data_IF_519810460914
#
_entry.id   IF_519810460914
#
_cell.length_a   1.000
_cell.length_b   1.000
_cell.length_c   1.000
_cell.angle_alpha   90.00
_cell.angle_beta   90.00
_cell.angle_gamma   90.00
#
_symmetry.space_group_name_H-M   'P 1'
#
loop_
_entity.id
_entity.type
_entity.pdbx_description
1 polymer ?
#
# COMPACT_ATOMS: atom_id res chain seq x y z
N UNK A 1 -18.01 -12.30 1.10
CA UNK A 1 -16.91 -11.06 1.23
C UNK A 1 -15.67 -11.12 1.84
N UNK A 2 -14.40 -10.85 1.43
CA UNK A 2 -12.95 -11.64 1.53
C UNK A 2 -12.77 -11.12 2.86
N UNK A 3 -11.97 -11.48 4.47
CA UNK A 3 -11.70 -11.07 4.91
C UNK A 3 -10.24 -10.00 4.47
N UNK A 4 -10.39 -8.63 4.40
CA UNK A 4 -9.60 -7.82 4.69
C UNK A 4 -8.69 -7.94 5.67
N UNK A 5 -7.53 -8.37 5.08
CA UNK A 5 -6.60 -8.42 6.06
C UNK A 5 -6.07 -7.14 7.00
N UNK A 6 -5.78 -7.41 8.15
CA UNK A 6 -5.59 -5.70 9.22
C UNK A 6 -4.20 -5.12 7.84
N UNK A 7 -3.39 -5.87 7.32
CA UNK A 7 -2.77 -5.39 6.23
C UNK A 7 -3.01 -4.61 5.18
N UNK A 8 -4.48 -5.61 4.84
CA UNK A 8 -4.99 -4.53 3.55
C UNK A 8 -5.66 -3.36 3.72
N UNK A 9 -5.90 -3.46 5.14
CA UNK A 9 -6.95 -2.32 5.98
C UNK A 9 -5.48 -1.12 6.16
N UNK A 10 -4.97 -1.25 6.73
CA UNK A 10 -3.59 -0.28 7.01
C UNK A 10 -2.69 0.15 5.86
N UNK A 11 -2.93 -0.35 5.08
CA UNK A 11 -2.40 -0.08 3.04
C UNK A 11 -3.36 1.00 2.92
N UNK A 12 -4.67 0.71 3.57
CA UNK A 12 -5.98 2.21 3.08
C UNK A 12 -5.60 3.26 3.72
N UNK A 13 -5.03 3.19 5.08
CA UNK A 13 -4.21 4.40 5.78
C UNK A 13 -2.43 4.94 5.02
N UNK A 14 -1.97 3.44 4.38
CA UNK A 14 -0.78 4.01 3.70
C UNK A 14 -0.81 3.98 2.12
N UNK A 15 -1.96 4.18 1.65
CA UNK A 15 -2.38 4.98 0.03
C UNK A 15 -1.33 6.46 0.36
N UNK A 16 -0.40 6.47 0.82
CA UNK A 16 1.00 8.09 1.46
C UNK A 16 0.78 8.43 -0.78
N UNK A 17 -0.41 8.38 -1.17
CA UNK A 17 -0.54 9.63 -1.99
C UNK A 17 0.34 10.87 -0.93
N UNK A 18 1.34 11.05 -2.06
CA UNK A 18 2.00 12.38 -1.69
C UNK A 18 1.50 13.83 -1.24
N UNK A 19 -0.06 13.92 -1.06
CA UNK A 19 -0.64 15.21 -0.58
C UNK A 19 0.01 16.61 -1.21
N UNK A 20 0.11 17.29 -1.92
CA UNK A 20 1.22 18.41 -2.20
C UNK A 20 0.70 19.55 -2.79
N UNK A 21 -0.48 20.64 -2.26
CA UNK A 21 -0.97 21.93 -2.47
C UNK A 21 -0.04 22.93 -3.84
N UNK A 22 -1.23 23.24 -4.63
CA UNK A 22 -1.23 24.12 -6.01
C UNK A 22 -1.77 25.47 -5.18
N UNK A 23 -1.24 26.49 -5.74
CA UNK A 23 -1.59 27.74 -5.74
C UNK A 23 -2.78 27.62 -7.23
N UNK A 24 -3.69 28.17 -6.23
CA UNK A 24 -5.14 27.96 -7.59
C UNK A 24 -4.71 29.75 -8.29
N UNK A 25 -5.22 28.80 -9.86
CA UNK A 25 -4.98 29.72 -10.71
C UNK A 25 -6.26 29.26 -11.15
N UNK A 26 -7.44 30.49 -10.82
CA UNK A 26 -8.86 30.16 -11.18
C UNK A 26 -10.07 30.43 -10.73
N UNK A 27 -10.26 31.18 -9.85
CA UNK A 27 -11.82 31.36 -9.42
C UNK A 27 -12.09 32.66 -8.79
N UNK A 28 -12.85 33.44 -9.16
CA UNK A 28 -12.85 34.94 -8.72
C UNK A 28 -13.84 35.04 -7.77
N UNK A 29 -13.09 34.85 -6.16
CA UNK A 29 -13.39 35.08 -4.70
C UNK A 29 -12.41 36.17 -4.61
N UNK A 30 -12.31 36.98 -3.34
CA UNK A 30 -11.68 38.00 -2.85
C UNK A 30 -10.01 37.51 -2.69
N UNK A 31 -9.12 37.96 -3.40
CA UNK A 31 -7.46 38.19 -2.52
C UNK A 31 -7.12 38.15 -1.65
N UNK A 32 -7.73 37.51 -0.59
CA UNK A 32 -6.66 37.12 0.23
C UNK A 32 -5.24 36.66 -0.30
N UNK A 33 -4.13 37.38 0.20
CA UNK A 33 -2.86 37.20 -0.78
C UNK A 33 -2.04 35.71 0.53
N UNK A 34 -2.68 34.31 0.08
CA UNK A 34 -2.13 33.32 0.61
C UNK A 34 -0.31 34.00 1.04
N UNK A 35 0.01 32.98 2.19
CA UNK A 35 1.38 33.82 2.61
C UNK A 35 1.94 32.38 1.74
N UNK A 36 3.56 32.38 1.68
CA UNK A 36 4.21 31.49 0.94
C UNK A 36 4.62 30.50 1.83
N UNK A 37 4.68 29.61 1.25
CA UNK A 37 4.92 28.02 1.96
C UNK A 37 6.09 28.09 2.79
N UNK A 38 7.11 28.89 2.47
CA UNK A 38 8.61 29.75 3.51
C UNK A 38 8.18 30.64 4.47
N UNK A 39 6.94 31.20 4.72
CA UNK A 39 6.41 31.63 5.68
C UNK A 39 5.54 30.89 7.05
N UNK A 40 5.22 30.01 6.20
CA UNK A 40 4.73 28.50 7.38
C UNK A 40 5.74 27.72 8.27
N UNK A 41 6.88 27.23 7.53
CA UNK A 41 7.87 26.86 7.94
C UNK A 41 9.35 27.39 8.52
N UNK A 42 10.08 26.82 9.49
CA UNK A 42 11.14 26.78 9.40
C UNK A 42 12.38 25.97 9.21
N UNK A 43 12.95 25.45 8.10
CA UNK A 43 13.44 24.53 7.34
C UNK A 43 15.20 24.34 8.23
N UNK A 44 14.84 22.80 8.25
CA UNK A 44 16.28 22.51 8.75
C UNK A 44 17.69 22.63 7.56
N UNK A 45 18.52 22.24 7.95
CA UNK A 45 19.95 22.20 6.99
C UNK A 45 19.49 21.12 6.04
N UNK A 46 19.32 21.81 4.59
CA UNK A 46 18.94 21.36 3.27
C UNK A 46 20.39 21.16 1.95
N UNK A 47 21.21 21.94 2.16
CA UNK A 47 22.10 22.45 0.94
C UNK A 47 23.32 21.23 1.49
N UNK A 48 23.59 20.77 2.30
CA UNK A 48 24.88 19.93 2.99
C UNK A 48 24.21 19.05 3.73
N UNK A 49 23.61 17.78 2.87
CA UNK A 49 23.22 16.63 4.11
C UNK A 49 23.78 15.70 4.36
N UNK A 50 24.39 15.75 5.65
CA UNK A 50 25.77 14.53 5.80
C UNK A 50 24.89 13.43 6.14
N UNK A 51 25.27 12.32 5.43
CA UNK A 51 25.06 11.01 5.25
C UNK A 51 25.15 10.35 5.37
N UNK A 52 25.64 8.66 6.44
CA UNK A 52 26.49 7.90 6.52
C UNK A 52 25.90 6.92 4.95
N UNK A 53 26.92 6.31 4.00
CA UNK A 53 27.29 5.50 3.22
C UNK A 53 26.85 4.38 3.49
N UNK A 54 27.06 3.79 4.80
CA UNK A 54 26.02 2.10 5.25
C UNK A 54 25.17 2.56 5.58
N UNK A 55 23.94 3.47 5.80
CA UNK A 55 23.08 3.63 5.87
C UNK A 55 22.25 3.52 4.61
N UNK A 56 22.75 4.17 3.41
CA UNK A 56 22.53 4.29 1.93
C UNK A 56 22.49 2.74 1.91
N UNK A 57 23.40 2.38 2.11
CA UNK A 57 23.48 0.65 1.45
C UNK A 57 22.55 -0.39 2.03
N UNK A 58 22.32 -0.20 3.52
CA UNK A 58 21.48 -0.83 4.03
C UNK A 58 19.99 -0.96 3.52
N UNK A 59 19.47 0.56 3.15
CA UNK A 59 18.43 0.91 2.81
C UNK A 59 18.26 0.20 1.24
N UNK A 60 18.89 0.04 0.43
CA UNK A 60 19.18 -0.40 -0.91
C UNK A 60 19.07 -1.94 -0.48
N UNK A 61 19.50 -2.71 0.11
CA UNK A 61 19.98 -3.64 0.44
C UNK A 61 18.64 -4.46 0.69
N UNK A 62 17.98 -3.64 1.84
CA UNK A 62 16.21 -3.91 2.46
C UNK A 62 15.64 -4.18 1.20
N UNK A 63 15.46 -3.32 0.73
CA UNK A 63 14.48 -2.95 -0.83
C UNK A 63 15.01 -4.05 -1.58
N UNK A 64 16.08 -4.86 -1.93
CA UNK A 64 16.55 -5.80 -2.89
C UNK A 64 16.37 -6.86 -2.37
N UNK A 65 15.97 -7.12 -1.05
CA UNK A 65 15.80 -8.70 -0.16
C UNK A 65 14.60 -8.34 -0.08
N UNK A 66 13.56 -7.68 0.10
CA UNK A 66 12.18 -7.19 -0.17
C UNK A 66 11.67 -7.67 -1.44
N UNK A 67 12.71 -7.40 -2.73
CA UNK A 67 12.37 -8.13 -3.94
C UNK A 67 12.61 -9.69 -4.18
N UNK A 68 13.81 -10.01 -3.60
CA UNK A 68 13.89 -11.07 -3.58
C UNK A 68 12.62 -12.11 -2.62
N UNK A 69 12.63 -11.62 -1.88
CA UNK A 69 11.41 -12.24 -0.83
C UNK A 69 10.19 -12.36 -1.60
N UNK A 70 9.87 -11.60 -2.35
CA UNK A 70 8.37 -11.40 -3.35
C UNK A 70 8.57 -12.12 -4.07
N UNK A 71 9.70 -12.81 -4.98
CA UNK A 71 9.92 -13.85 -5.42
C UNK A 71 10.40 -15.23 -4.72
N UNK A 72 10.45 -15.41 -3.76
CA UNK A 72 10.41 -16.67 -2.95
C UNK A 72 9.54 -17.63 -3.18
N UNK A 73 10.74 -18.64 -3.96
CA UNK A 73 9.85 -20.14 -4.10
C UNK A 73 9.83 -21.35 -2.62
N UNK A 74 8.86 -21.95 -2.71
CA UNK A 74 9.66 -22.79 -1.59
C UNK A 74 9.30 -24.51 -1.85
N UNK A 75 10.22 -25.28 -1.40
CA UNK A 75 10.33 -26.40 -1.61
C UNK A 75 9.44 -26.90 -1.65
N UNK A 76 8.82 -28.27 -2.05
CA UNK A 76 7.39 -29.00 -2.34
C UNK A 76 7.30 -29.88 -0.98
N UNK A 77 7.44 -30.47 0.36
CA UNK A 77 7.39 -31.26 0.90
C UNK A 77 6.51 -32.35 0.45
N UNK A 78 6.80 -33.25 0.21
CA UNK A 78 5.86 -34.31 -0.63
C UNK A 78 4.97 -35.58 0.47
N UNK A 79 5.76 -35.36 1.33
CA UNK A 79 5.51 -36.07 2.58
C UNK A 79 6.29 -35.47 4.00
N UNK A 80 5.18 -36.12 4.70
CA UNK A 80 5.37 -36.17 6.33
C UNK A 80 3.79 -35.75 6.80
N UNK A 81 3.92 -35.47 8.23
CA UNK A 81 2.30 -34.57 8.54
C UNK A 81 2.66 -33.50 9.37
N UNK A 82 1.30 -32.68 8.59
CA UNK A 82 1.22 -31.57 9.41
C UNK A 82 0.83 -30.89 10.73
N UNK A 83 1.90 -29.67 10.79
CA UNK A 83 1.94 -29.42 12.43
C UNK A 83 1.60 -27.69 11.92
N UNK A 84 1.35 -27.37 14.11
CA UNK A 84 0.89 -25.90 13.46
C UNK A 84 2.13 -24.89 13.50
N UNK A 85 2.34 -24.01 12.76
CA UNK A 85 2.99 -23.38 11.92
C UNK A 85 3.32 -23.48 10.40
N UNK A 86 3.30 -24.91 9.99
CA UNK A 86 3.33 -25.33 8.95
C UNK A 86 2.21 -24.51 7.68
N UNK A 87 2.96 -24.11 6.80
CA UNK A 87 2.37 -23.57 5.59
C UNK A 87 1.79 -24.71 4.50
N UNK A 88 0.48 -25.05 4.40
CA UNK A 88 -0.02 -26.45 3.65
C UNK A 88 -0.91 -25.51 2.29
N UNK A 89 -0.47 -26.77 1.18
CA UNK A 89 -0.86 -25.99 -0.07
C UNK A 89 -2.31 -27.18 -0.09
N UNK A 90 -3.50 -26.71 0.08
CA UNK A 90 -4.57 -27.18 0.04
C UNK A 90 -5.65 -27.13 -1.17
N UNK A 91 -6.26 -28.41 -1.47
CA UNK A 91 -7.76 -28.52 -2.37
C UNK A 91 -8.59 -28.70 -1.11
N UNK A 92 -9.76 -28.08 -1.18
CA UNK A 92 -11.21 -27.97 0.08
C UNK A 92 -12.37 -27.62 -0.95
N UNK A 93 -13.42 -28.77 -0.66
CA UNK A 93 -14.70 -28.89 -0.74
C UNK A 93 -15.54 -28.57 0.28
N UNK A 94 -15.79 -27.36 0.67
CA UNK A 94 -17.27 -26.98 1.93
C UNK A 94 -18.49 -27.75 1.52
N UNK A 95 -19.20 -28.12 2.77
CA UNK A 95 -20.61 -28.87 2.12
C UNK A 95 -21.26 -28.50 3.24
N UNK A 96 -22.87 -28.02 2.92
CA UNK A 96 -23.34 -27.57 4.20
C UNK A 96 -25.14 -28.51 4.09
N UNK A 97 -25.10 -29.21 4.89
CA UNK A 97 -26.55 -29.77 4.31
C UNK A 97 -26.22 -31.58 3.30
N UNK A 98 -25.18 -31.65 3.05
CA UNK A 98 -24.93 -31.99 1.61
C UNK A 98 -24.58 -31.43 0.60
N UNK A 99 -25.05 -30.25 0.39
CA UNK A 99 -24.65 -29.80 -0.93
C UNK A 99 -23.64 -28.41 -0.89
N UNK A 100 -23.40 -28.21 -1.64
CA UNK A 100 -21.79 -27.36 -2.44
C UNK A 100 -22.08 -26.16 -1.74
N UNK A 101 -21.66 -25.10 -1.41
CA UNK A 101 -22.32 -23.58 -1.01
C UNK A 101 -20.99 -22.78 -2.09
N UNK A 102 -21.46 -21.64 -1.96
CA UNK A 102 -20.40 -20.82 -2.67
C UNK A 102 -19.57 -20.36 -1.87
N UNK A 103 -18.01 -19.99 -2.54
CA UNK A 103 -16.84 -19.45 -2.06
C UNK A 103 -15.79 -20.20 -0.60
N UNK A 104 -17.10 -21.68 0.05
CA UNK A 104 -16.38 -22.24 0.23
C UNK A 104 -15.33 -23.77 -0.53
N UNK A 105 -15.13 -23.58 -2.10
CA UNK A 105 -14.51 -24.40 -2.59
C UNK A 105 -13.63 -23.91 -3.11
N UNK A 106 -12.17 -24.69 -3.50
CA UNK A 106 -10.70 -24.63 -4.04
C UNK A 106 -10.75 -26.06 -4.39
N UNK A 107 -11.18 -26.07 -5.87
CA UNK A 107 -10.29 -27.51 -6.62
C UNK A 107 -9.26 -27.62 -7.06
N UNK A 108 -8.52 -28.20 -8.13
CA UNK A 108 -7.46 -28.25 -8.78
C UNK A 108 -7.93 -27.61 -10.20
N UNK A 109 -9.61 -28.00 -10.68
CA UNK A 109 -10.37 -27.26 -11.91
C UNK A 109 -10.25 -26.00 -11.87
N UNK A 110 -11.04 -25.26 -10.27
CA UNK A 110 -11.25 -23.94 -10.59
C UNK A 110 -9.69 -23.16 -10.27
N UNK A 111 -9.07 -23.44 -9.38
CA UNK A 111 -7.71 -22.99 -8.98
C UNK A 111 -6.47 -23.94 -9.23
N UNK A 112 -5.79 -24.17 -10.03
CA UNK A 112 -5.24 -25.78 -10.37
C UNK A 112 -3.48 -25.41 -9.71
N UNK A 113 -3.46 -23.74 -8.96
CA UNK A 113 -2.57 -23.80 -8.35
C UNK A 113 -2.40 -24.16 -6.61
N UNK A 114 -3.77 -24.13 -6.29
CA UNK A 114 -4.53 -24.69 -5.11
C UNK A 114 -4.16 -23.53 -3.76
N UNK A 115 -4.26 -23.36 -2.57
CA UNK A 115 -4.74 -22.37 -1.72
C UNK A 115 -3.34 -23.06 -0.64
N UNK A 116 -2.48 -21.78 -0.72
CA UNK A 116 -1.66 -21.79 0.92
C UNK A 116 -2.02 -21.72 1.84
N UNK A 117 -2.73 -22.68 2.85
CA UNK A 117 -2.79 -22.02 4.52
C UNK A 117 -1.77 -22.15 5.25
N UNK A 118 -1.39 -21.29 6.51
CA UNK A 118 -0.64 -21.27 7.20
C UNK A 118 -1.15 -21.79 8.29
N UNK A 119 -1.19 -22.77 8.98
CA UNK A 119 -1.90 -23.64 10.12
C UNK A 119 -1.39 -22.79 11.22
N UNK A 120 -2.66 -22.26 12.12
CA UNK A 120 -3.19 -21.46 13.28
C UNK A 120 -2.44 -19.99 12.89
N UNK A 121 -3.09 -19.56 11.46
CA UNK A 121 -3.04 -17.84 11.09
C UNK A 121 -4.37 -17.76 11.49
N UNK A 122 -5.72 -18.65 11.84
CA UNK A 122 -6.94 -17.83 12.23
C UNK A 122 -7.62 -17.39 10.59
N UNK A 123 -7.03 -17.53 9.05
CA UNK A 123 -7.09 -17.05 8.36
C UNK A 123 -8.83 -17.79 8.35
N UNK A 124 -8.71 -19.11 8.22
CA UNK A 124 -10.44 -19.59 7.95
C UNK A 124 -10.88 -19.66 9.15
N UNK A 125 -11.69 -20.63 9.10
CA UNK A 125 -13.29 -20.62 10.39
C UNK A 125 -12.45 -21.28 11.53
N UNK A 126 -12.54 -20.84 12.70
CA UNK A 126 -12.00 -21.62 13.69
C UNK A 126 -12.77 -23.36 13.66
N UNK A 127 -11.30 -24.03 14.36
CA UNK A 127 -11.57 -25.97 13.91
C UNK A 127 -11.03 -26.07 12.16
N UNK A 128 -11.69 -25.55 11.32
CA UNK A 128 -10.61 -25.97 10.12
C UNK A 128 -9.39 -26.07 10.15
N UNK A 129 -8.44 -25.23 10.44
CA UNK A 129 -6.64 -25.11 10.52
C UNK A 129 -6.61 -26.50 11.54
N UNK A 130 -6.83 -26.25 13.04
CA UNK A 130 -6.65 -27.57 14.42
C UNK A 130 -6.92 -29.09 13.42
N UNK A 131 -8.26 -29.32 12.46
CA UNK A 131 -8.85 -30.51 12.11
C UNK A 131 -7.67 -30.86 10.69
N UNK A 132 -6.79 -30.10 10.26
CA UNK A 132 -5.41 -30.37 9.52
C UNK A 132 -4.05 -31.17 9.88
N UNK A 133 -4.11 -30.38 11.54
CA UNK A 133 -2.61 -31.09 12.30
C UNK A 133 -3.23 -32.33 12.77
N UNK A 134 -1.49 -33.22 12.19
CA UNK A 134 -1.22 -34.43 12.59
C UNK A 134 -1.65 -34.91 10.66
N UNK A 135 -2.74 -34.80 9.78
CA UNK A 135 -2.87 -35.02 8.77
C UNK A 135 -1.43 -35.14 7.88
N UNK A 136 -1.23 -36.50 6.97
CA UNK A 136 -0.54 -36.99 5.89
C UNK A 136 -0.74 -35.62 4.63
N UNK A 137 0.46 -35.86 4.09
CA UNK A 137 0.71 -34.78 2.65
C UNK A 137 -0.01 -36.54 1.71
N UNK A 138 -1.22 -35.55 0.64
CA UNK A 138 -1.67 -36.64 -0.04
C UNK A 138 -3.41 -37.03 0.75
N UNK A 139 -3.31 -36.86 1.74
CA UNK A 139 -4.37 -37.76 2.61
C UNK A 139 -5.28 -36.63 2.11
N UNK A 140 -6.83 -37.16 2.29
CA UNK A 140 -8.10 -36.70 2.00
C UNK A 140 -8.96 -36.66 3.41
N UNK A 141 -9.09 -35.88 3.59
CA UNK A 141 -9.87 -35.70 5.50
C UNK A 141 -11.00 -35.08 4.97
N UNK A 142 -12.12 -34.88 6.17
CA UNK A 142 -13.09 -34.67 6.05
C UNK A 142 -13.01 -33.55 7.74
N UNK A 143 -13.30 -32.43 7.38
CA UNK A 143 -13.10 -31.60 8.29
C UNK A 143 -14.45 -30.73 8.78
N UNK A 144 -14.79 -31.13 10.12
CA UNK A 144 -16.48 -30.77 11.03
C UNK A 144 -16.27 -29.88 11.27
N UNK A 145 -16.79 -28.37 11.25
CA UNK A 145 -16.63 -26.92 11.32
C UNK A 145 -18.23 -26.48 11.61
N UNK A 146 -18.28 -25.46 12.71
CA UNK A 146 -19.21 -24.40 12.89
C UNK A 146 -19.02 -23.17 12.56
N UNK A 147 -19.77 -22.63 11.54
CA UNK A 147 -19.74 -21.37 11.42
C UNK A 147 -19.59 -20.51 12.80
N UNK A 148 -19.24 -19.19 13.01
CA UNK A 148 -18.66 -18.54 14.20
C UNK A 148 -20.72 -18.12 13.58
N UNK A 149 -20.85 -17.49 15.16
CA UNK A 149 -22.53 -17.07 15.30
C UNK A 149 -22.65 -16.01 14.91
N UNK A 150 -21.71 -14.76 14.41
CA UNK A 150 -21.14 -13.79 13.91
C UNK A 150 -20.57 -14.08 12.39
N UNK A 151 -20.61 -14.14 11.53
CA UNK A 151 -20.58 -14.27 10.03
C UNK A 151 -20.61 -13.11 9.39
N UNK A 152 -20.00 -11.95 9.53
CA UNK A 152 -20.86 -10.77 8.99
C UNK A 152 -20.71 -10.98 7.53
N UNK A 153 -19.28 -11.45 6.67
CA UNK A 153 -18.71 -11.45 5.28
C UNK A 153 -19.98 -12.58 4.73
N UNK A 154 -20.94 -13.54 5.01
CA UNK A 154 -21.74 -13.91 4.49
C UNK A 154 -23.07 -14.52 5.92
N UNK A 155 -23.82 -13.90 6.54
CA UNK A 155 -24.63 -13.98 7.65
C UNK A 155 -25.23 -15.70 7.38
N UNK A 156 -25.99 -15.65 5.90
CA UNK A 156 -26.66 -16.71 5.64
C UNK A 156 -25.72 -18.24 6.14
N UNK A 157 -24.55 -17.70 6.67
CA UNK A 157 -24.10 -18.97 6.84
C UNK A 157 -23.89 -18.92 8.61
N UNK A 158 -24.05 -18.42 8.98
CA UNK A 158 -23.81 -17.74 10.49
C UNK A 158 -24.37 -18.90 11.57
N UNK A 159 -23.89 -19.32 12.51
CA UNK A 159 -23.64 -20.72 13.48
C UNK A 159 -24.34 -22.34 12.65
N UNK A 160 -23.82 -22.15 11.09
CA UNK A 160 -24.47 -23.16 10.75
C UNK A 160 -22.80 -24.63 10.76
N UNK A 161 -23.15 -25.36 10.70
CA UNK A 161 -22.40 -26.47 10.63
C UNK A 161 -22.25 -26.96 8.90
N UNK A 162 -21.05 -27.03 8.83
CA UNK A 162 -20.23 -28.02 7.02
C UNK A 162 -19.04 -28.79 7.70
N UNK A 163 -19.11 -29.37 6.55
CA UNK A 163 -18.19 -30.40 6.37
C UNK A 163 -17.06 -30.56 5.40
N UNK A 164 -16.39 -30.10 5.14
CA UNK A 164 -14.79 -29.30 4.27
C UNK A 164 -14.45 -30.68 4.22
N UNK A 165 -14.49 -31.83 2.68
CA UNK A 165 -13.56 -32.35 2.66
C UNK A 165 -12.15 -31.55 2.05
N UNK A 166 -10.97 -31.92 2.68
CA UNK A 166 -9.24 -31.56 2.10
C UNK A 166 -8.75 -32.13 1.94
N UNK A 167 -7.84 -32.18 1.05
CA UNK A 167 -6.72 -32.28 0.24
C UNK A 167 -5.58 -32.07 0.54
N UNK A 168 -4.45 -32.81 1.51
CA UNK A 168 -3.42 -31.76 1.50
C UNK A 168 -2.55 -32.03 0.27
N UNK A 169 -2.01 -31.23 -0.52
CA UNK A 169 -0.83 -31.60 -2.00
C UNK A 169 0.19 -31.39 -1.40
N UNK A 170 1.05 -30.58 -0.36
CA UNK A 170 2.41 -30.37 -0.10
C UNK A 170 2.04 -29.39 1.06
N UNK A 171 3.77 -29.23 1.51
CA UNK A 171 4.00 -28.59 3.10
C UNK A 171 5.01 -27.84 2.00
N UNK A 172 4.58 -26.91 2.80
CA UNK A 172 5.65 -25.80 2.31
C UNK A 172 6.98 -26.19 3.38
N UNK A 173 7.88 -26.29 2.48
CA UNK A 173 9.25 -26.89 3.03
C UNK A 173 10.19 -25.67 2.86
N UNK A 174 11.30 -25.35 2.98
CA UNK A 174 12.91 -24.59 2.74
C UNK A 174 12.32 -23.36 1.72
N UNK A 175 12.41 -22.03 2.60
CA UNK A 175 12.52 -21.26 1.38
C UNK A 175 13.96 -21.24 0.38
N UNK A 176 13.30 -20.72 -0.75
CA UNK A 176 14.50 -20.77 -1.77
C UNK A 176 14.14 -19.11 -2.48
N UNK A 177 15.12 -18.85 -2.09
CA UNK A 177 15.27 -17.49 -2.64
C UNK A 177 15.94 -16.93 -3.87
N UNK A 178 15.49 -16.17 -4.94
CA UNK A 178 16.00 -16.51 -6.38
C UNK A 178 17.37 -15.32 -5.84
N UNK A 179 18.19 -15.72 -6.95
CA UNK A 179 19.91 -15.12 -6.69
C UNK A 179 19.43 -13.37 -7.85
N UNK A 180 20.22 -12.30 -7.09
CA UNK A 180 19.87 -11.66 -7.84
C UNK A 180 20.83 -11.57 -9.09
N UNK A 181 20.16 -11.49 -10.51
CA UNK A 181 21.40 -11.36 -11.15
C UNK A 181 20.94 -10.54 -12.26
N UNK A 182 21.41 -10.49 -13.28
CA UNK A 182 20.98 -9.84 -14.85
C UNK A 182 19.75 -10.31 -15.45
N UNK A 183 19.67 -11.78 -15.46
CA UNK A 183 18.99 -12.67 -16.01
C UNK A 183 17.60 -12.67 -15.22
N UNK A 184 17.62 -12.53 -13.40
CA UNK A 184 16.32 -12.40 -12.80
C UNK A 184 16.10 -11.05 -12.77
N UNK A 185 16.90 -9.77 -13.51
CA UNK A 185 15.61 -8.39 -12.85
C UNK A 185 15.29 -8.36 -14.50
N UNK A 186 15.75 -8.71 -16.09
CA UNK A 186 15.45 -8.78 -17.13
C UNK A 186 13.96 -9.69 -17.19
N UNK A 187 13.81 -10.91 -16.65
CA UNK A 187 12.85 -11.68 -16.21
C UNK A 187 11.56 -11.26 -15.95
N UNK A 188 12.13 -10.63 -14.68
CA UNK A 188 10.74 -10.47 -13.04
C UNK A 188 10.91 -8.82 -13.52
N UNK A 189 12.01 -7.83 -13.41
CA UNK A 189 11.44 -6.60 -13.42
C UNK A 189 11.63 -5.65 -14.05
N UNK A 190 10.89 -5.75 -15.06
CA UNK A 190 10.93 -5.32 -16.62
C UNK A 190 11.16 -3.86 -16.92
N UNK A 191 10.68 -2.98 -15.69
CA UNK A 191 10.60 -2.03 -15.66
C UNK A 191 12.53 -1.09 -16.05
N UNK A 192 13.79 -2.30 -15.45
CA UNK A 192 14.97 -1.66 -15.35
C UNK A 192 15.62 -2.88 -16.79
N UNK A 193 16.50 -1.73 -17.14
CA UNK A 193 17.42 -2.77 -18.52
C UNK A 193 18.62 -3.54 -17.96
N UNK A 194 18.82 -3.76 -16.89
CA UNK A 194 20.07 -4.40 -16.12
C UNK A 194 20.22 -4.08 -14.89
N UNK A 195 21.10 -5.22 -14.12
CA UNK A 195 21.32 -4.86 -12.41
C UNK A 195 21.67 -3.74 -12.04
N UNK A 196 22.53 -3.43 -12.83
CA UNK A 196 23.41 -2.01 -12.71
C UNK A 196 22.09 -0.58 -12.54
N UNK A 197 21.60 -1.07 -13.72
CA UNK A 197 20.17 0.28 -13.91
C UNK A 197 19.30 0.12 -12.74
N UNK A 198 18.59 -1.28 -12.10
CA UNK A 198 17.95 -1.87 -11.06
C UNK A 198 19.10 -1.06 -9.76
N UNK A 199 19.94 -1.05 -9.30
CA UNK A 199 20.73 -0.99 -8.41
C UNK A 199 20.99 0.39 -7.98
N UNK A 200 21.29 1.21 -9.50
CA UNK A 200 21.52 2.72 -9.25
C UNK A 200 20.51 3.39 -9.06
N UNK A 201 19.37 3.04 -9.35
CA UNK A 201 17.58 3.42 -9.11
C UNK A 201 17.48 3.12 -7.99
N UNK A 202 17.61 2.00 -7.39
CA UNK A 202 17.00 1.74 -5.73
C UNK A 202 18.39 2.98 -4.76
N UNK A 203 19.20 3.12 -5.08
CA UNK A 203 20.02 3.74 -4.36
C UNK A 203 19.63 5.20 -4.61
N UNK A 204 19.61 5.62 -6.38
CA UNK A 204 19.18 7.04 -6.06
C UNK A 204 17.25 7.35 -5.66
N UNK A 205 16.66 6.15 -5.35
CA UNK A 205 15.45 6.42 -4.60
C UNK A 205 15.61 6.58 -2.79
N UNK A 206 16.64 5.40 -2.54
CA UNK A 206 17.33 5.60 -1.40
C UNK A 206 17.81 7.11 -0.88
N UNK A 207 18.47 7.62 -1.65
CA UNK A 207 19.01 9.01 -1.31
C UNK A 207 18.08 10.12 -1.38
N UNK A 208 16.84 9.95 -2.24
CA UNK A 208 16.29 10.81 -2.21
C UNK A 208 15.24 10.41 -0.64
N UNK A 209 14.71 9.39 0.03
CA UNK A 209 14.02 9.31 0.80
C UNK A 209 14.90 9.90 2.27
N UNK A 210 16.10 8.99 2.31
CA UNK A 210 16.79 9.47 3.54
C UNK A 210 16.95 10.59 3.48
N UNK A 211 17.51 11.83 2.56
CA UNK A 211 17.30 13.19 2.72
C UNK A 211 16.24 13.64 2.83
N UNK A 212 15.08 13.19 2.26
CA UNK A 212 13.84 13.88 2.87
C UNK A 212 13.81 14.10 4.39
N UNK A 213 13.88 12.28 4.99
CA UNK A 213 13.50 12.38 5.96
C UNK A 213 14.41 12.97 6.93
N UNK A 214 15.60 13.51 6.26
CA UNK A 214 16.45 14.00 7.58
C UNK A 214 16.01 15.33 7.30
N UNK A 215 15.89 16.10 6.68
CA UNK A 215 15.19 17.62 6.15
C UNK A 215 14.33 17.67 6.66
N UNK A 216 13.08 17.16 6.79
CA UNK A 216 11.55 17.30 7.14
C UNK A 216 11.56 16.94 8.66
N UNK A 217 12.29 15.65 8.97
CA UNK A 217 12.67 15.85 10.84
C UNK A 217 13.59 17.14 11.31
N UNK A 218 14.59 17.67 10.51
CA UNK A 218 15.06 18.89 10.71
C UNK A 218 14.34 20.31 10.91
N UNK A 219 13.17 20.26 10.43
CA UNK A 219 12.59 21.35 10.17
C UNK A 219 11.32 21.55 10.72
N UNK A 220 10.72 22.30 11.11
CA UNK A 220 9.40 23.14 11.87
C UNK A 220 8.32 23.83 10.78
N UNK A 221 7.67 23.08 11.37
CA UNK A 221 6.16 23.82 10.69
C UNK A 221 5.40 24.91 12.06
N UNK A 222 5.89 25.68 11.42
CA UNK A 222 5.14 26.96 12.66
C UNK A 222 3.67 27.44 12.72
N UNK A 223 3.45 27.32 11.73
CA UNK A 223 1.84 27.35 11.45
C UNK A 223 1.03 26.65 10.37
N UNK A 224 0.16 25.84 11.13
CA UNK A 224 -0.63 25.00 9.79
C UNK A 224 -2.20 26.21 9.18
N UNK A 225 -2.14 26.23 8.39
CA UNK A 225 -3.25 26.81 7.44
C UNK A 225 -4.59 26.31 7.57
N UNK A 226 -5.28 26.31 8.23
CA UNK A 226 -6.51 25.86 9.07
C UNK A 226 -7.19 25.60 7.79
N UNK A 227 -7.87 26.04 6.50
CA UNK A 227 -8.38 25.61 5.56
C UNK A 227 -7.61 24.93 4.40
N UNK A 228 -6.29 24.59 4.40
CA UNK A 228 -5.80 23.58 3.85
C UNK A 228 -5.56 22.53 4.78
N UNK A 229 -5.68 22.47 5.98
CA UNK A 229 -5.85 21.45 6.50
C UNK A 229 -6.91 20.69 6.79
N UNK A 230 -7.91 21.48 6.36
CA UNK A 230 -9.48 21.02 6.50
C UNK A 230 -9.80 20.42 5.22
N UNK A 231 -9.10 21.27 4.09
CA UNK A 231 -9.05 20.50 2.65
C UNK A 231 -8.75 19.05 2.60
N UNK A 232 -7.29 18.99 2.85
CA UNK A 232 -7.01 17.56 3.12
C UNK A 232 -7.22 16.94 3.99
N UNK A 233 -8.10 17.43 5.00
CA UNK A 233 -9.21 16.62 5.58
C UNK A 233 -10.27 15.73 4.45
N UNK A 234 -10.72 16.72 4.54
CA UNK A 234 -11.89 16.03 2.89
C UNK A 234 -11.32 15.45 2.42
N UNK A 235 -10.26 15.68 1.42
CA UNK A 235 -9.80 15.15 0.62
C UNK A 235 -9.45 13.40 0.84
N UNK A 236 -8.65 13.21 1.94
CA UNK A 236 -8.16 11.74 2.91
C UNK A 236 -9.58 11.04 3.16
N UNK A 237 -10.56 12.04 3.78
CA UNK A 237 -11.49 11.32 3.93
C UNK A 237 -12.70 10.64 2.50
N UNK A 238 -12.83 11.35 1.43
CA UNK A 238 -12.96 11.54 0.19
C UNK A 238 -12.71 9.87 -0.14
N UNK A 239 -11.78 9.64 -0.02
CA UNK A 239 -10.70 8.86 -0.34
C UNK A 239 -11.22 7.04 0.07
N UNK A 240 -10.65 7.34 1.64
CA UNK A 240 -11.49 6.01 2.34
C UNK A 240 -12.62 5.55 1.83
N UNK A 241 -13.69 6.92 2.30
CA UNK A 241 -14.89 6.34 1.67
C UNK A 241 -15.32 6.02 0.47
N UNK A 242 -14.61 6.48 -0.79
CA UNK A 242 -14.63 6.09 -2.13
C UNK A 242 -13.93 4.74 -2.70
N UNK A 243 -13.17 4.06 -1.82
CA UNK A 243 -12.57 3.30 -1.88
C UNK A 243 -13.14 2.06 -0.96
N UNK A 244 -13.78 2.49 0.16
CA UNK A 244 -14.66 1.47 0.91
C UNK A 244 -15.90 1.08 0.26
N UNK A 245 -16.76 1.47 -0.80
CA UNK A 245 -17.59 1.90 -1.19
C UNK A 245 -17.32 0.92 -2.46
N UNK A 246 -16.11 0.75 -3.20
CA UNK A 246 -16.05 0.15 -4.33
C UNK A 246 -15.81 -0.80 -4.22
N UNK A 247 -15.15 -1.34 -2.70
CA UNK A 247 -15.10 -2.75 -2.40
C UNK A 247 -16.17 -3.22 -1.59
N UNK A 248 -17.34 -2.43 -1.74
CA UNK A 248 -18.62 -3.01 -1.22
C UNK A 248 -18.56 -3.13 0.72
N UNK A 249 -17.72 -1.81 1.00
CA UNK A 249 -18.01 -1.81 2.84
C UNK A 249 -17.95 -0.55 2.70
N UNK A 250 -18.78 -0.40 4.22
CA UNK A 250 -19.26 0.93 4.84
C UNK A 250 -18.23 0.86 6.07
N UNK A 251 -18.01 2.55 6.30
CA UNK A 251 -17.28 2.97 7.00
C UNK A 251 -17.71 2.24 8.49
N UNK A 252 -18.76 1.73 8.41
CA UNK A 252 -18.73 0.86 9.57
C UNK A 252 -18.18 -0.43 10.28
N UNK A 253 -18.36 -1.41 8.74
CA UNK A 253 -17.21 -2.24 8.36
C UNK A 253 -15.85 -2.10 8.85
N UNK A 254 -15.09 -1.04 8.39
CA UNK A 254 -13.68 -0.89 8.44
C UNK A 254 -13.73 -0.30 9.90
N UNK A 255 -14.47 0.35 11.15
CA UNK A 255 -14.32 0.65 12.41
C UNK A 255 -14.44 -0.61 12.98
N UNK A 256 -15.03 -1.66 12.51
CA UNK A 256 -15.45 -2.84 13.26
C UNK A 256 -14.11 -3.62 12.98
N UNK A 257 -13.77 -3.64 12.08
CA UNK A 257 -12.54 -4.18 11.79
C UNK A 257 -11.29 -4.06 12.14
N UNK A 258 -11.04 -2.80 12.41
CA UNK A 258 -9.63 -2.20 13.26
C UNK A 258 -10.08 -2.00 14.54
N UNK A 259 -11.05 -2.42 15.80
CA UNK A 259 -11.19 -2.41 16.71
C UNK A 259 -11.10 -0.69 17.69
N UNK A 260 -11.71 -0.14 16.47
CA UNK A 260 -11.70 1.52 16.22
C UNK A 260 -13.06 2.30 16.35
N UNK A 261 -13.09 3.54 16.66
CA UNK A 261 -14.30 3.94 17.23
C UNK A 261 -14.21 5.50 15.76
N UNK A 262 -15.45 5.49 15.66
CA UNK A 262 -15.88 6.98 14.91
C UNK A 262 -14.87 8.30 15.32
N UNK A 263 -15.25 8.18 16.71
CA UNK A 263 -14.08 9.63 17.03
C UNK A 263 -12.49 9.09 16.71
N UNK A 264 -12.35 7.96 17.04
CA UNK A 264 -10.99 7.97 17.20
C UNK A 264 -10.37 7.81 15.53
N UNK A 265 -10.96 7.25 14.75
CA UNK A 265 -11.01 7.24 13.39
C UNK A 265 -10.52 8.68 12.64
N UNK A 266 -11.29 9.70 13.27
CA UNK A 266 -11.78 11.17 13.03
C UNK A 266 -10.42 11.56 13.43
N UNK A 267 -10.00 11.70 14.47
CA UNK A 267 -8.84 12.08 15.16
C UNK A 267 -7.66 11.91 13.95
N UNK A 268 -7.34 10.84 13.85
CA UNK A 268 -6.31 10.10 13.77
C UNK A 268 -6.44 10.56 11.77
N UNK A 269 -7.43 10.92 11.21
CA UNK A 269 -7.50 11.40 10.09
C UNK A 269 -6.96 12.67 9.95
N UNK A 270 -7.71 13.46 10.97
CA UNK A 270 -6.82 14.66 11.41
C UNK A 270 -5.91 15.21 11.39
N UNK A 271 -5.17 14.21 12.11
CA UNK A 271 -3.81 14.13 12.74
C UNK A 271 -3.10 14.00 11.11
N UNK A 272 -3.03 12.97 10.40
CA UNK A 272 -2.61 12.63 9.08
C UNK A 272 -2.60 13.94 8.16
N UNK A 273 -4.13 14.47 8.07
CA UNK A 273 -4.26 15.61 7.01
C UNK A 273 -3.49 16.62 7.45
N UNK A 274 -2.88 17.00 8.81
CA UNK A 274 -2.01 17.88 9.29
C UNK A 274 -0.51 17.93 9.38
N UNK A 275 0.00 16.41 8.78
CA UNK A 275 0.70 16.12 9.31
C UNK A 275 1.47 16.36 7.39
N UNK A 276 0.32 15.72 6.76
CA UNK A 276 0.54 15.97 5.18
C UNK A 276 0.71 17.53 4.51
N UNK A 277 -0.36 18.23 5.31
CA UNK A 277 -0.04 19.41 5.00
C UNK A 277 1.00 20.10 5.65
N UNK A 278 1.71 19.51 6.75
CA UNK A 278 3.27 19.79 7.07
C UNK A 278 4.38 19.52 6.16
N UNK A 279 4.34 18.27 5.05
CA UNK A 279 5.41 18.29 4.22
C UNK A 279 4.87 19.10 3.44
N UNK A 280 3.97 19.30 2.82
CA UNK A 280 3.18 20.26 1.75
C UNK A 280 4.06 21.91 1.60
N UNK A 281 4.00 22.06 3.73
CA UNK A 281 4.61 23.51 3.72
C UNK A 281 6.08 23.56 3.24
N UNK A 282 6.44 22.24 4.14
CA UNK A 282 7.85 21.96 3.59
C UNK A 282 8.72 22.12 2.36
N UNK A 283 8.36 21.61 1.41
CA UNK A 283 8.95 20.73 0.37
C UNK A 283 8.61 21.90 -0.91
N UNK A 284 7.70 22.77 -0.37
CA UNK A 284 6.92 24.18 -0.86
C UNK A 284 8.17 24.92 -0.92
N UNK A 285 8.26 25.31 0.31
CA UNK A 285 9.30 26.07 1.09
C UNK A 285 10.46 26.15 0.75
N UNK A 286 10.91 24.79 0.61
CA UNK A 286 12.14 24.32 -0.27
C UNK A 286 12.08 24.95 -1.72
N UNK A 287 10.86 24.39 -2.61
CA UNK A 287 11.06 24.91 -3.93
C UNK A 287 10.92 26.78 -4.21
N UNK A 288 10.59 27.04 -3.05
CA UNK A 288 10.64 28.36 -3.31
C UNK A 288 11.72 28.84 -3.02
N UNK A 289 12.62 28.63 -2.42
CA UNK A 289 13.82 29.04 -2.30
C UNK A 289 14.79 28.48 -2.86
N UNK A 290 14.83 27.77 -3.63
CA UNK A 290 15.82 27.20 -5.27
C UNK A 290 15.06 27.12 -6.38
N UNK A 291 14.21 27.93 -6.52
CA UNK A 291 13.35 27.95 -7.71
C UNK A 291 13.04 27.00 -8.29
N UNK A 292 12.51 26.28 -7.43
CA UNK A 292 12.22 24.86 -8.39
C UNK A 292 10.93 24.50 -9.10
N UNK A 293 10.52 24.64 -10.12
CA UNK A 293 9.46 25.08 -10.50
C UNK A 293 9.33 23.34 -11.83
N UNK A 294 7.81 23.32 -11.84
CA UNK A 294 7.21 22.21 -12.65
C UNK A 294 7.23 23.02 -14.20
N UNK A 295 7.78 22.43 -15.66
CA UNK A 295 7.72 23.12 -16.53
C UNK A 295 6.51 22.50 -17.33
N UNK A 296 5.86 22.95 -18.08
CA UNK A 296 4.55 22.65 -18.93
C UNK A 296 4.79 21.37 -19.41
N UNK A 297 6.06 20.84 -19.75
CA UNK A 297 6.88 19.42 -20.39
C UNK A 297 6.82 18.43 -19.26
N UNK A 298 7.28 19.28 -17.88
CA UNK A 298 7.17 17.66 -17.13
C UNK A 298 5.66 17.61 -16.66
N UNK A 299 4.78 18.46 -16.77
CA UNK A 299 3.40 18.72 -16.40
C UNK A 299 2.58 17.43 -17.35
N UNK A 300 2.99 17.32 -18.78
CA UNK A 300 2.48 16.91 -19.78
C UNK A 300 3.19 15.31 -19.60
N UNK A 301 4.04 15.08 -19.74
CA UNK A 301 5.26 13.77 -19.39
C UNK A 301 3.78 12.90 -18.77
N UNK A 302 3.97 14.00 -17.05
CA UNK A 302 3.37 13.07 -16.48
C UNK A 302 1.90 12.53 -16.29
N UNK A 303 1.42 13.91 -16.73
CA UNK A 303 -0.22 13.51 -17.68
C UNK A 303 -0.27 12.52 -18.22
N UNK A 304 0.18 12.09 -19.48
CA UNK A 304 -0.07 11.05 -20.34
C UNK A 304 0.59 9.53 -19.51
N UNK A 305 1.52 9.63 -18.65
CA UNK A 305 1.18 8.35 -17.70
C UNK A 305 0.76 8.25 -16.90
N UNK A 306 -0.58 9.48 -16.33
CA UNK A 306 -1.59 9.28 -15.44
C UNK A 306 -2.97 8.87 -16.65
N UNK A 307 -2.73 9.40 -17.53
CA UNK A 307 -4.27 9.07 -18.46
C UNK A 307 -4.06 7.83 -19.06
N UNK A 308 -2.77 7.03 -18.62
CA UNK A 308 -2.67 5.47 -19.98
C UNK A 308 -2.78 4.71 -18.46
N UNK A 309 -2.46 5.35 -17.18
CA UNK A 309 -2.53 4.25 -16.15
C UNK A 309 -3.89 4.01 -15.31
N UNK A 310 -4.67 5.76 -16.11
CA UNK A 310 -6.12 5.19 -15.33
C UNK A 310 -7.10 4.55 -16.42
N UNK A 311 -6.64 4.61 -17.60
CA UNK A 311 -7.28 4.45 -19.09
C UNK A 311 -8.42 6.02 -19.63
N UNK A 312 -8.07 7.25 -19.24
CA UNK A 312 -8.63 8.09 -19.14
C UNK A 312 -8.11 8.53 -20.52
N UNK A 313 -9.21 8.99 -21.38
CA UNK A 313 -9.61 10.00 -22.71
C UNK A 313 -8.56 10.77 -22.88
N UNK A 314 -8.28 11.73 -22.40
CA UNK A 314 -8.19 13.14 -21.82
C UNK A 314 -8.57 13.64 -20.27
N UNK A 315 -7.59 15.06 -19.88
CA UNK A 315 -7.39 14.94 -18.47
C UNK A 315 -8.40 15.38 -17.87
N UNK A 316 -10.05 15.74 -18.52
CA UNK A 316 -11.16 16.39 -18.00
C UNK A 316 -11.68 15.30 -17.45
N UNK A 317 -11.37 14.09 -18.17
CA UNK A 317 -12.06 12.32 -17.78
C UNK A 317 -10.99 12.25 -16.24
N UNK A 318 -10.08 12.46 -16.51
CA UNK A 318 -8.87 12.29 -15.57
C UNK A 318 -9.38 12.67 -14.48
N UNK A 319 -9.38 14.08 -14.42
CA UNK A 319 -10.60 15.06 -13.34
C UNK A 319 -11.90 14.45 -12.06
N UNK A 320 -12.87 14.50 -13.90
CA UNK A 320 -13.55 13.98 -12.77
C UNK A 320 -13.87 12.79 -12.35
N UNK A 321 -12.83 11.42 -13.01
CA UNK A 321 -12.20 10.82 -12.07
C UNK A 321 -11.71 10.82 -10.48
N UNK A 322 -10.44 11.64 -11.10
CA UNK A 322 -9.79 12.33 -9.21
C UNK A 322 -10.56 12.73 -8.11
N UNK A 323 -11.87 13.96 -9.15
CA UNK A 323 -12.74 14.59 -7.79
C UNK A 323 -13.72 13.44 -7.50
N UNK A 324 -14.12 12.16 -7.99
CA UNK A 324 -14.92 11.27 -7.30
C UNK A 324 -14.00 10.28 -6.39
N UNK A 325 -12.70 10.17 -6.54
CA UNK A 325 -11.82 9.34 -5.63
C UNK A 325 -11.68 9.95 -4.85
N UNK A 326 -10.84 11.06 -5.14
CA UNK A 326 -9.95 11.98 -4.13
C UNK A 326 -10.10 12.98 -3.55
N UNK A 327 -11.58 14.11 -4.49
CA UNK A 327 -12.18 15.52 -3.68
C UNK A 327 -11.42 16.17 -4.73
N UNK A 328 -10.91 16.18 -4.99
CA UNK A 328 -9.83 17.19 -5.83
C UNK A 328 -9.45 16.53 -7.39
N UNK A 329 -9.11 17.98 -7.62
CA UNK A 329 -8.59 17.66 -9.87
C UNK A 329 -7.22 16.79 -9.69
N UNK A 330 -7.10 16.12 -10.77
CA UNK A 330 -5.85 15.21 -11.36
C UNK A 330 -4.68 16.54 -11.31
N UNK A 331 -5.26 17.04 -12.09
CA UNK A 331 -3.88 18.30 -11.85
C UNK A 331 -3.28 18.52 -10.82
N UNK A 332 -3.96 19.21 -9.66
CA UNK A 332 -3.34 19.47 -8.80
C UNK A 332 -2.77 18.39 -8.27
N UNK A 333 -2.86 16.64 -7.98
CA UNK A 333 -1.99 16.22 -7.84
C UNK A 333 -0.72 15.91 -8.11
N UNK A 334 -0.92 15.61 -9.95
CA UNK A 334 0.15 15.11 -10.62
C UNK A 334 1.48 16.67 -10.41
N UNK A 335 0.65 18.01 -10.24
CA UNK A 335 2.13 19.21 -10.20
C UNK A 335 2.81 18.76 -8.59
N UNK A 336 1.85 18.82 -7.75
CA UNK A 336 1.93 18.47 -6.74
C UNK A 336 2.91 16.79 -6.46
N UNK A 337 3.05 16.21 -6.79
CA UNK A 337 4.08 14.82 -7.06
C UNK A 337 5.13 14.95 -8.06
N UNK A 338 4.98 15.77 -8.92
CA UNK A 338 6.13 16.38 -9.19
C UNK A 338 7.25 17.44 -8.65
N UNK A 339 6.31 18.25 -8.33
CA UNK A 339 7.12 19.15 -6.97
C UNK A 339 7.60 18.21 -5.92
N UNK A 340 7.56 17.87 -5.26
CA UNK A 340 7.75 16.90 -4.43
C UNK A 340 9.09 16.03 -4.68
N UNK A 341 8.92 15.51 -6.31
CA UNK A 341 9.87 14.43 -6.60
C UNK A 341 11.00 15.07 -6.85
N UNK A 342 10.74 16.75 -7.47
CA UNK A 342 12.12 17.55 -8.24
C UNK A 342 12.81 17.74 -6.83
N UNK A 343 11.80 18.33 -5.29
CA UNK A 343 12.73 18.73 -4.74
C UNK A 343 13.34 17.16 -3.71
N UNK A 344 12.75 16.09 -3.66
CA UNK A 344 13.44 15.07 -3.45
C UNK A 344 15.06 14.81 -3.97
N UNK A 345 14.45 14.63 -5.22
CA UNK A 345 15.76 14.91 -5.87
C UNK A 345 16.63 15.72 -6.05
N UNK A 346 16.78 17.19 -5.91
CA UNK A 346 17.39 18.05 -5.27
C UNK A 346 18.19 17.88 -3.72
N UNK A 347 17.42 17.42 -3.01
CA UNK A 347 17.86 16.81 -1.46
C UNK A 347 19.08 15.84 -2.07
N UNK A 348 18.85 15.16 -2.67
CA UNK A 348 19.84 14.12 -2.95
C UNK A 348 21.18 14.35 -3.56
N UNK A 349 21.19 15.19 -4.52
CA UNK A 349 21.87 15.69 -5.36
C UNK A 349 22.63 16.42 -4.00
N UNK A 350 22.37 17.35 -3.19
CA UNK A 350 22.92 17.70 -2.18
C UNK A 350 23.58 16.97 -0.84
N UNK A 351 23.33 15.22 -1.19
CA UNK A 351 23.87 14.44 -0.03
C UNK A 351 25.39 14.56 -0.25
N UNK A 352 26.27 14.54 0.98
CA UNK A 352 27.53 14.24 1.24
C UNK A 352 27.39 13.09 1.86
N UNK A 353 27.98 11.75 1.01
CA UNK A 353 27.90 10.70 2.05
C UNK A 353 29.43 10.48 2.77
N UNK A 354 29.35 10.31 4.35
CA UNK A 354 30.72 9.62 4.22
C UNK A 354 30.96 8.82 5.15
#
# INVERSE_FOLDING_TARGET
MRKISKTALSVLLCVTMVLTSGCSIGSKSKKETEKKASEYVTLGEYKQISMKKSDVDEQVQKQIDSTLDSYAEYKKKKSGKVKDGDTVNIYYVGKMNGKKFDGGTCTKKENPDGYNLTIGSGTFIPGFEDGLIGAGVGEKLDVKVTFPKSYPNNPDMAGKKAVFTVTINYIQGKKILPKLTDAFVKKNLTSYKSLKDYKDTLRQHSLEDLAWDSVYSASKVNEYPKARVNEMYKQLNTSIVYYLQQNNYTISDYLSAQNTTSADFKKELAKTAKEDVGKQLVYGAIAEKENIEISDKDYKTELDSYLSTYNCKDEDALNEQFQNFYGTDAKQLIMDDLLYKKVKTYLADNVVEK
#
